data_IF_017434714614
#
_entry.id   IF_017434714614
#
_cell.length_a   1.000
_cell.length_b   1.000
_cell.length_c   1.000
_cell.angle_alpha   90.00
_cell.angle_beta   90.00
_cell.angle_gamma   90.00
#
_symmetry.space_group_name_H-M   'P 1'
#
loop_
_entity.id
_entity.type
_entity.pdbx_description
1 polymer ?
#
# COMPACT_ATOMS: atom_id res chain seq x y z
N UNK A 1 8.99 -6.47 -21.00
CA UNK A 1 8.98 -6.89 -19.06
C UNK A 1 9.24 -6.52 -18.29
N UNK A 2 8.18 -6.13 -17.74
CA UNK A 2 8.67 -5.20 -16.13
C UNK A 2 9.26 -5.89 -15.50
N UNK A 3 10.01 -5.71 -14.76
CA UNK A 3 10.52 -6.57 -13.29
C UNK A 3 10.55 -5.51 -12.38
N UNK A 4 9.81 -5.98 -11.30
CA UNK A 4 10.00 -5.03 -9.88
C UNK A 4 9.88 -6.32 -8.99
N UNK A 5 10.65 -5.29 -8.17
CA UNK A 5 10.91 -5.92 -6.53
C UNK A 5 9.19 -5.26 -5.85
N UNK A 6 8.60 -6.12 -5.69
CA UNK A 6 7.13 -5.47 -5.21
C UNK A 6 7.72 -5.10 -3.66
N UNK A 7 8.13 -5.60 -2.71
CA UNK A 7 8.67 -5.12 -1.26
C UNK A 7 9.55 -3.78 -1.52
N UNK A 8 9.80 -2.91 -2.68
CA UNK A 8 10.56 -1.38 -2.85
C UNK A 8 9.27 -0.70 -3.13
N UNK A 9 7.95 -1.46 -3.15
CA UNK A 9 6.71 -0.31 -4.11
C UNK A 9 5.93 0.05 -2.42
N UNK A 10 5.50 1.36 -2.47
CA UNK A 10 5.07 1.79 -1.27
C UNK A 10 3.51 1.45 -1.48
N UNK A 11 3.42 1.82 -2.48
CA UNK A 11 1.67 1.52 -2.75
C UNK A 11 1.85 1.64 -4.11
N UNK A 12 0.30 1.24 -4.42
CA UNK A 12 0.18 0.58 -5.96
C UNK A 12 -1.36 1.58 -5.93
N UNK A 13 -1.61 2.27 -6.80
CA UNK A 13 -2.83 2.97 -7.38
C UNK A 13 -3.35 2.85 -8.22
N UNK A 14 -4.85 2.35 -8.49
CA UNK A 14 -5.63 2.69 -9.68
C UNK A 14 -5.83 3.61 -10.62
N UNK A 15 -5.41 3.16 -12.16
CA UNK A 15 -5.39 4.01 -12.88
C UNK A 15 -5.83 3.58 -14.08
N UNK A 16 -7.61 3.65 -14.41
CA UNK A 16 -8.04 3.22 -15.27
C UNK A 16 -8.17 1.57 -15.00
N UNK A 17 -8.05 0.88 -16.55
CA UNK A 17 -7.78 -0.45 -16.27
C UNK A 17 -6.25 -1.18 -16.15
N UNK A 18 -5.45 0.00 -15.73
CA UNK A 18 -4.02 -0.01 -15.54
C UNK A 18 -3.54 0.60 -13.85
N UNK A 19 -2.19 0.36 -13.64
CA UNK A 19 -2.34 0.66 -11.84
C UNK A 19 -0.59 1.40 -12.01
N UNK A 20 -0.53 2.19 -11.04
CA UNK A 20 0.69 2.68 -10.69
C UNK A 20 1.42 2.10 -9.98
N UNK A 21 2.70 1.55 -9.99
CA UNK A 21 3.32 1.30 -8.60
C UNK A 21 4.60 2.47 -8.14
N UNK A 22 4.54 2.94 -6.88
CA UNK A 22 4.91 4.30 -6.54
C UNK A 22 5.77 3.43 -5.47
N UNK A 23 7.52 3.86 -5.80
CA UNK A 23 8.62 2.97 -5.54
C UNK A 23 8.74 4.16 -4.31
N UNK A 24 9.66 3.53 -3.69
CA UNK A 24 10.12 4.10 -2.48
C UNK A 24 11.02 5.62 -2.53
N UNK A 25 11.70 5.81 -3.70
CA UNK A 25 12.19 7.06 -4.69
C UNK A 25 11.18 7.78 -4.68
N UNK A 26 9.90 7.82 -5.02
CA UNK A 26 8.81 8.71 -5.73
C UNK A 26 8.64 8.05 -7.34
N UNK A 27 9.84 7.32 -7.79
CA UNK A 27 9.52 6.87 -8.58
C UNK A 27 7.73 6.05 -9.22
N UNK A 28 7.23 6.44 -10.26
CA UNK A 28 5.86 5.87 -10.66
C UNK A 28 6.28 5.16 -11.69
N UNK A 29 5.87 3.22 -11.93
CA UNK A 29 5.63 3.02 -13.05
C UNK A 29 4.64 2.04 -13.85
N UNK A 30 4.02 2.58 -14.82
CA UNK A 30 2.72 2.29 -15.02
C UNK A 30 2.68 0.88 -15.13
N UNK A 31 1.84 -0.01 -14.65
CA UNK A 31 1.81 -1.75 -14.89
C UNK A 31 0.28 -1.90 -15.87
N UNK A 32 0.17 -2.50 -16.42
CA UNK A 32 -0.43 -3.20 -17.72
C UNK A 32 -1.62 -3.54 -16.93
N UNK A 33 -1.93 -3.62 -15.66
CA UNK A 33 -3.28 -4.42 -14.84
C UNK A 33 -3.87 -3.96 -14.22
N UNK A 34 -5.10 -4.15 -13.45
CA UNK A 34 -5.70 -2.82 -12.78
C UNK A 34 -5.42 -4.04 -11.84
N UNK A 35 -5.90 -3.13 -10.21
CA UNK A 35 -5.35 -3.64 -9.08
C UNK A 35 -6.17 -5.37 -8.02
N UNK A 36 -7.04 -5.58 -8.84
CA UNK A 36 -7.85 -6.26 -8.66
C UNK A 36 -6.62 -7.86 -8.83
N UNK A 37 -6.71 -7.58 -10.27
CA UNK A 37 -5.41 -8.80 -10.83
C UNK A 37 -4.18 -8.62 -10.64
N UNK A 38 -3.64 -7.40 -9.76
CA UNK A 38 -2.63 -7.07 -9.62
C UNK A 38 -2.52 -8.25 -7.86
N UNK A 39 -3.55 -7.70 -7.27
CA UNK A 39 -3.72 -8.25 -5.63
C UNK A 39 -3.47 -9.72 -6.23
N UNK A 40 -4.31 -10.57 -6.96
CA UNK A 40 -4.02 -11.75 -6.85
C UNK A 40 -2.91 -12.01 -7.76
N UNK A 41 -2.11 -11.51 -8.46
CA UNK A 41 -0.56 -12.06 -8.94
C UNK A 41 0.41 -11.59 -7.62
N UNK A 42 0.15 -10.64 -6.85
CA UNK A 42 1.05 -10.27 -5.57
C UNK A 42 0.51 -12.14 -5.06
N UNK A 43 -0.17 -12.03 -4.60
CA UNK A 43 -0.73 -13.17 -3.91
C UNK A 43 -0.36 -14.77 -4.79
N UNK A 44 -0.62 -14.91 -5.45
CA UNK A 44 0.30 -16.49 -6.01
C UNK A 44 1.61 -15.85 -6.42
N UNK A 45 2.60 -15.13 -6.51
CA UNK A 45 3.90 -14.83 -6.65
C UNK A 45 4.44 -15.25 -5.06
N UNK A 46 3.65 -14.31 -4.07
CA UNK A 46 4.45 -13.68 -2.50
C UNK A 46 4.02 -14.89 -1.67
N UNK A 47 2.62 -15.53 -1.71
CA UNK A 47 1.88 -16.18 -0.62
C UNK A 47 1.53 -15.90 0.27
N UNK A 48 2.29 -16.30 1.57
CA UNK A 48 2.18 -15.87 3.17
C UNK A 48 3.02 -14.30 3.20
N UNK A 49 3.91 -14.00 1.78
CA UNK A 49 4.35 -12.77 2.12
C UNK A 49 3.74 -11.36 1.08
N UNK A 50 2.46 -11.96 0.47
CA UNK A 50 1.73 -10.91 -0.10
C UNK A 50 1.13 -10.21 0.98
N UNK A 51 0.81 -10.86 2.32
CA UNK A 51 0.16 -10.17 3.58
C UNK A 51 0.53 -8.51 3.93
N UNK A 52 1.84 -8.39 3.58
CA UNK A 52 2.24 -6.49 3.84
C UNK A 52 1.23 -6.03 3.17
N UNK A 53 0.77 -6.28 1.69
CA UNK A 53 -0.12 -5.35 0.88
C UNK A 53 -1.75 -5.79 1.50
N UNK A 54 -2.19 -4.54 1.53
CA UNK A 54 -3.43 -4.75 1.75
C UNK A 54 -4.28 -3.20 0.72
N UNK A 55 -5.45 -4.03 0.04
CA UNK A 55 -5.69 -3.67 -1.10
C UNK A 55 -7.05 -2.56 -0.22
N UNK A 56 -6.93 -1.53 -0.23
CA UNK A 56 -7.82 -0.39 0.64
C UNK A 56 -8.79 0.06 -1.11
N UNK A 57 -10.04 -0.19 -0.40
CA UNK A 57 -11.23 0.45 -1.39
C UNK A 57 -11.31 0.11 -2.72
N UNK A 58 -11.11 1.03 -3.58
CA UNK A 58 -11.10 0.83 -5.12
C UNK A 58 -9.63 1.09 -5.26
N UNK A 59 -8.62 1.99 -4.46
CA UNK A 59 -7.99 2.89 -5.40
C UNK A 59 -6.49 3.14 -5.04
N UNK A 60 -6.10 1.95 -3.95
CA UNK A 60 -4.82 1.58 -3.36
C UNK A 60 -4.92 -0.10 -2.57
N UNK A 61 -3.66 -0.26 -3.00
CA UNK A 61 -3.02 -1.80 -2.74
C UNK A 61 -1.56 -0.86 -1.71
N UNK A 62 -1.29 -0.71 -0.40
CA UNK A 62 -0.91 0.09 0.14
C UNK A 62 0.48 -1.32 0.97
N UNK A 63 1.78 -0.88 0.78
CA UNK A 63 2.93 -1.66 1.57
C UNK A 63 2.42 -1.45 2.87
N UNK A 64 2.14 -2.46 4.10
CA UNK A 64 1.93 -1.90 5.49
C UNK A 64 3.12 -1.56 6.37
N UNK A 65 4.52 -2.33 5.61
CA UNK A 65 5.60 -1.85 6.30
C UNK A 65 5.96 -0.71 6.33
N UNK A 66 5.52 0.31 5.14
CA UNK A 66 5.63 1.92 4.68
C UNK A 66 4.64 2.80 5.82
N UNK A 67 3.40 2.27 6.62
CA UNK A 67 3.11 3.27 7.02
C UNK A 67 3.25 3.56 8.37
N UNK A 68 3.49 4.99 8.65
CA UNK A 68 4.07 5.44 9.60
C UNK A 68 2.83 6.26 10.70
N UNK A 69 1.20 6.34 9.57
CA UNK A 69 0.89 7.79 10.80
C UNK A 69 -0.64 6.85 9.77
N UNK A 70 -1.83 6.82 10.59
CA UNK A 70 -3.59 6.50 10.87
C UNK A 70 -3.67 7.80 11.47
N UNK A 71 -4.27 9.17 10.38
CA UNK A 71 -5.40 9.70 10.58
C UNK A 71 -6.74 9.89 10.21
N UNK A 72 -7.62 9.01 11.40
CA UNK A 72 -9.03 9.11 11.26
C UNK A 72 -9.72 10.14 10.69
N UNK A 73 -9.50 11.52 11.92
CA UNK A 73 -10.56 12.65 11.22
C UNK A 73 -9.93 13.12 10.40
N UNK A 74 -8.84 13.06 9.64
CA UNK A 74 -8.18 13.92 8.72
C UNK A 74 -8.63 13.05 7.07
N UNK A 75 -9.28 11.62 7.42
CA UNK A 75 -9.11 10.88 6.48
C UNK A 75 -7.69 10.93 5.54
N UNK A 76 -6.90 10.02 6.27
CA UNK A 76 -5.66 10.23 5.70
C UNK A 76 -4.43 9.45 6.21
N UNK A 77 -4.05 8.58 5.43
CA UNK A 77 -2.88 7.09 5.62
C UNK A 77 -1.57 7.80 5.25
N UNK A 78 -0.76 7.52 5.90
CA UNK A 78 0.73 8.29 5.98
C UNK A 78 1.79 7.27 5.61
N UNK A 79 1.96 7.44 4.88
CA UNK A 79 3.77 6.34 4.23
C UNK A 79 4.95 6.79 4.09
N UNK A 80 5.55 6.52 4.54
CA UNK A 80 7.28 6.77 4.50
C UNK A 80 8.40 6.13 3.92
N UNK A 81 8.95 6.37 3.62
CA UNK A 81 10.31 5.51 3.21
C UNK A 81 11.46 6.62 3.97
N UNK A 82 11.57 5.66 5.13
CA UNK A 82 12.43 6.45 6.00
C UNK A 82 14.00 6.60 6.00
N UNK A 83 14.62 5.78 4.46
CA UNK A 83 15.83 6.02 3.63
C UNK A 83 15.47 7.08 3.38
N UNK A 84 14.87 7.40 1.71
CA UNK A 84 14.45 8.66 1.36
C UNK A 84 14.02 9.59 1.96
N UNK A 85 13.27 9.75 3.25
CA UNK A 85 12.64 10.51 3.82
C UNK A 85 11.15 11.14 3.01
N UNK A 86 10.82 10.56 2.11
CA UNK A 86 9.68 11.11 0.89
C UNK A 86 8.23 10.76 1.62
N UNK A 87 7.82 11.01 1.80
CA UNK A 87 6.05 11.12 2.59
C UNK A 87 5.40 11.21 1.55
N UNK A 88 4.26 10.00 1.83
CA UNK A 88 3.13 9.80 1.04
C UNK A 88 1.90 9.99 1.76
N UNK A 89 0.54 10.78 1.41
CA UNK A 89 -0.29 11.32 2.82
C UNK A 89 -1.32 10.77 1.62
N UNK A 90 -2.21 9.89 1.61
CA UNK A 90 -3.14 9.15 0.98
C UNK A 90 -4.71 9.24 1.33
N UNK A 91 -5.73 9.91 0.67
CA UNK A 91 -6.69 9.82 0.88
C UNK A 91 -7.48 8.36 1.14
N UNK A 92 -8.16 8.29 2.70
CA UNK A 92 -8.54 6.77 2.64
C UNK A 92 -9.63 6.97 3.90
N UNK A 93 -10.82 6.26 3.40
CA UNK A 93 -11.89 6.04 4.14
C UNK A 93 -11.93 6.28 5.92
N UNK A 94 -12.62 6.68 6.46
CA UNK A 94 -12.56 6.60 7.90
C UNK A 94 -12.46 5.23 8.69
N UNK A 95 -13.40 4.31 7.53
CA UNK A 95 -14.16 2.89 7.87
C UNK A 95 -12.75 2.27 7.23
N UNK A 96 -12.32 2.24 6.15
CA UNK A 96 -10.67 1.58 6.05
C UNK A 96 -9.69 2.47 7.19
N UNK A 97 -9.46 3.32 7.53
CA UNK A 97 -8.71 3.93 8.40
C UNK A 97 -8.80 3.31 9.53
N UNK A 98 -10.08 2.96 10.51
CA UNK A 98 -10.49 2.30 11.60
C UNK A 98 -9.87 1.18 11.42
N UNK A 99 -9.92 0.27 10.24
CA UNK A 99 -9.44 -1.65 10.18
C UNK A 99 -7.88 -1.16 9.91
N UNK A 100 -7.25 -0.63 9.58
CA UNK A 100 -5.86 -0.45 9.58
C UNK A 100 -5.24 -0.07 10.81
N UNK A 101 -6.12 0.68 11.42
CA UNK A 101 -5.32 1.26 12.91
C UNK A 101 -6.00 0.23 13.87
N UNK A 102 -6.72 -1.01 13.95
CA UNK A 102 -6.95 -1.88 14.70
C UNK A 102 -5.92 -2.93 14.26
N UNK A 103 -5.91 -3.24 12.87
CA UNK A 103 -4.41 -3.91 13.04
C UNK A 103 -3.27 -3.48 13.61
N UNK A 104 -2.84 -2.39 13.11
CA UNK A 104 -1.69 -2.34 14.19
C UNK A 104 -2.09 -2.18 15.74
N UNK A 105 -3.12 -1.80 16.48
CA UNK A 105 -3.45 -1.80 17.95
C UNK A 105 -3.13 -4.08 18.54
N UNK A 106 -3.89 -4.34 17.29
CA UNK A 106 -3.51 -5.94 18.00
C UNK A 106 -2.16 -6.34 17.65
N UNK A 107 -1.29 -5.52 16.68
CA UNK A 107 0.12 -5.95 16.73
C UNK A 107 0.76 -5.56 18.05
N UNK A 108 0.44 -4.13 18.65
CA UNK A 108 1.21 -3.80 19.43
C UNK A 108 1.22 -3.96 20.78
N UNK A 109 -0.08 -4.90 20.90
CA UNK A 109 -0.28 -4.87 22.45
C UNK A 109 1.02 -6.16 23.33
N UNK A 110 1.56 -6.90 22.54
CA UNK A 110 2.37 -7.34 22.91
C UNK A 110 4.10 -7.15 22.85
N UNK A 111 4.15 -5.98 22.04
CA UNK A 111 5.44 -5.15 22.10
C UNK A 111 6.16 -4.64 23.40
#
# INVERSE_FOLDING_TARGET
MIRINPFKVVYYEAYGNYSYAVFTNGVKVILPVGLTDLQNILMQQLKERARVFLHIGRRFIVNTEFVVKVCVPKQQLTLCDMVSSTIYNLPVSKEALKKIKNMYLSKQIWN
#
